data_IF_758472991515
#
_entry.id   IF_758472991515
#
_cell.length_a   1.000
_cell.length_b   1.000
_cell.length_c   1.000
_cell.angle_alpha   90.00
_cell.angle_beta   90.00
_cell.angle_gamma   90.00
#
_symmetry.space_group_name_H-M   'P 1'
#
loop_
_entity.id
_entity.type
_entity.pdbx_description
1 polymer ?
#
# COMPACT_ATOMS: atom_id res chain seq x y z
N UNK A 1 9.56 23.98 22.09
CA UNK A 1 9.52 23.81 20.62
C UNK A 1 7.92 23.44 19.87
N UNK A 2 7.10 24.24 19.49
CA UNK A 2 6.17 23.76 18.68
C UNK A 2 6.82 23.53 17.48
N UNK A 3 6.67 22.15 17.03
CA UNK A 3 6.93 21.40 15.46
C UNK A 3 6.10 22.13 14.32
N UNK A 4 6.45 22.65 14.28
CA UNK A 4 5.79 23.77 12.88
C UNK A 4 5.68 22.74 11.90
N UNK A 5 4.75 21.54 11.82
CA UNK A 5 4.50 21.17 10.63
C UNK A 5 4.03 21.80 9.29
N UNK A 6 5.05 22.23 8.59
CA UNK A 6 4.86 22.61 7.59
C UNK A 6 3.57 21.94 6.75
N UNK A 7 2.83 22.67 6.42
CA UNK A 7 1.38 22.17 5.19
C UNK A 7 2.12 21.88 4.42
N UNK A 8 1.80 20.09 3.86
CA UNK A 8 2.38 19.41 2.80
C UNK A 8 1.27 20.18 2.05
N UNK A 9 1.88 20.97 0.86
CA UNK A 9 1.59 21.29 -0.59
C UNK A 9 1.09 20.19 -1.28
N UNK A 10 0.46 19.01 -1.12
CA UNK A 10 0.60 18.24 -1.78
C UNK A 10 0.04 18.89 -3.29
N UNK A 11 0.42 19.16 -4.47
CA UNK A 11 0.03 19.41 -5.46
C UNK A 11 -0.77 18.44 -6.38
N UNK A 12 -2.23 18.80 -5.99
CA UNK A 12 -3.27 18.34 -6.44
C UNK A 12 -3.20 18.23 -8.10
N UNK A 13 -3.06 16.94 -8.41
CA UNK A 13 -3.81 16.51 -9.81
C UNK A 13 -4.28 15.51 -10.42
N UNK A 14 -5.79 15.98 -11.02
CA UNK A 14 -6.85 15.69 -10.64
C UNK A 14 -6.39 14.40 -12.11
N UNK A 15 -5.79 14.94 -12.64
CA UNK A 15 -5.70 13.91 -14.29
C UNK A 15 -4.58 13.12 -13.67
N UNK A 16 -3.87 13.22 -13.14
CA UNK A 16 -2.95 11.74 -12.81
C UNK A 16 -3.71 11.26 -11.48
N UNK A 17 -4.47 11.44 -11.38
CA UNK A 17 -5.00 10.88 -10.13
C UNK A 17 -6.62 9.72 -10.75
N UNK A 18 -6.87 10.25 -11.40
CA UNK A 18 -7.84 9.82 -12.66
C UNK A 18 -6.91 8.69 -13.16
N UNK A 19 -5.89 8.82 -14.10
CA UNK A 19 -4.80 7.78 -14.91
C UNK A 19 -4.67 7.26 -13.98
N UNK A 20 -4.29 7.18 -12.85
CA UNK A 20 -3.59 6.22 -11.25
C UNK A 20 -4.58 5.16 -10.87
N UNK A 21 -5.74 6.11 -10.98
CA UNK A 21 -7.00 4.80 -10.12
C UNK A 21 -7.59 4.04 -10.97
N UNK A 22 -7.58 4.11 -12.49
CA UNK A 22 -7.63 3.49 -13.29
C UNK A 22 -6.79 2.29 -13.84
N UNK A 23 -5.83 2.54 -13.35
CA UNK A 23 -4.26 1.61 -13.65
C UNK A 23 -4.46 0.61 -13.03
N UNK A 24 -4.61 1.25 -11.66
CA UNK A 24 -4.78 0.43 -9.99
C UNK A 24 -5.74 -0.70 -10.25
N UNK A 25 -7.14 -0.46 -10.84
CA UNK A 25 -8.33 -1.16 -10.69
C UNK A 25 -7.83 -2.18 -11.93
N UNK A 26 -7.49 -1.86 -12.89
CA UNK A 26 -6.74 -2.74 -14.03
C UNK A 26 -5.73 -3.69 -13.50
N UNK A 27 -5.21 -3.22 -12.68
CA UNK A 27 -4.10 -4.23 -12.13
C UNK A 27 -5.00 -5.06 -10.98
N UNK A 28 -5.75 -4.47 -10.09
CA UNK A 28 -6.65 -5.41 -9.57
C UNK A 28 -7.24 -6.25 -9.97
N UNK A 29 -8.23 -6.28 -11.09
CA UNK A 29 -9.01 -7.14 -12.21
C UNK A 29 -7.61 -8.27 -12.60
N UNK A 30 -6.47 -8.04 -12.51
CA UNK A 30 -5.77 -8.68 -13.49
C UNK A 30 -4.82 -9.44 -12.53
N UNK A 31 -5.17 -9.47 -10.93
CA UNK A 31 -4.45 -9.63 -9.90
C UNK A 31 -3.14 -9.65 -9.64
N UNK A 32 -2.57 -8.44 -10.56
CA UNK A 32 -1.22 -7.69 -10.29
C UNK A 32 -1.45 -6.86 -8.76
N UNK A 33 -1.25 -7.61 -7.68
CA UNK A 33 -1.05 -6.80 -6.53
C UNK A 33 -0.20 -5.73 -6.21
N UNK A 34 1.20 -5.69 -6.40
CA UNK A 34 2.17 -5.19 -6.33
C UNK A 34 2.09 -3.91 -7.03
N UNK A 35 1.84 -3.75 -8.49
CA UNK A 35 1.58 -2.79 -9.89
C UNK A 35 0.61 -2.17 -9.11
N UNK A 36 -0.56 -2.93 -8.53
CA UNK A 36 -2.17 -2.38 -7.62
C UNK A 36 -1.84 -0.97 -6.84
N UNK A 37 -0.59 -1.59 -5.96
CA UNK A 37 -0.36 -0.95 -4.94
C UNK A 37 0.33 -0.02 -4.88
N UNK A 38 1.16 0.17 -6.12
CA UNK A 38 1.76 1.34 -6.59
C UNK A 38 1.06 2.08 -7.21
N UNK A 39 0.38 1.79 -7.56
CA UNK A 39 -0.87 2.84 -8.76
C UNK A 39 -1.66 4.09 -7.50
N UNK A 40 -2.40 2.87 -6.81
CA UNK A 40 -2.83 3.15 -5.87
C UNK A 40 -1.96 4.49 -4.50
N UNK A 41 -0.80 3.96 -4.54
CA UNK A 41 0.59 5.10 -4.00
C UNK A 41 0.40 5.94 -4.37
N UNK A 42 0.92 6.33 -6.06
CA UNK A 42 0.54 7.37 -6.54
C UNK A 42 -0.40 8.08 -7.01
N UNK A 43 -1.94 7.33 -6.36
CA UNK A 43 -3.02 8.28 -6.09
C UNK A 43 -3.34 9.02 -4.79
N UNK A 44 -2.21 8.90 -3.61
CA UNK A 44 -2.77 9.40 -2.43
C UNK A 44 -1.73 10.59 -2.43
N UNK A 45 -0.23 10.29 -3.48
CA UNK A 45 0.45 11.21 -3.38
C UNK A 45 0.06 12.63 -4.84
N UNK A 46 -1.14 11.98 -5.49
CA UNK A 46 -1.48 13.27 -6.15
C UNK A 46 -2.86 13.98 -5.89
N UNK A 47 -4.09 12.93 -4.83
CA UNK A 47 -5.00 13.63 -4.42
C UNK A 47 -5.02 14.79 -3.30
N UNK A 48 -6.02 15.75 -3.51
CA UNK A 48 -5.95 16.53 -2.69
C UNK A 48 -7.34 16.88 -2.06
N UNK A 49 -7.72 15.81 -1.77
CA UNK A 49 -9.05 15.87 -1.32
C UNK A 49 -8.91 14.34 0.05
N UNK A 50 -9.75 14.66 1.44
CA UNK A 50 -9.32 13.87 2.31
C UNK A 50 -10.20 12.27 2.04
N UNK A 51 -11.46 12.12 1.36
CA UNK A 51 -12.00 11.20 0.78
C UNK A 51 -11.02 10.38 0.10
N UNK A 52 -10.72 11.20 -1.28
CA UNK A 52 -10.00 10.49 -2.43
C UNK A 52 -8.85 9.75 -1.56
N UNK A 53 -7.90 10.30 -0.58
CA UNK A 53 -6.90 9.81 0.05
C UNK A 53 -7.45 8.46 0.87
N UNK A 54 -8.39 8.44 1.67
CA UNK A 54 -8.93 7.52 2.26
C UNK A 54 -9.49 6.66 1.56
N UNK A 55 -10.01 6.40 0.66
CA UNK A 55 -10.22 5.69 -0.52
C UNK A 55 -8.73 4.94 -0.75
N UNK A 56 -7.84 5.79 -1.68
CA UNK A 56 -6.67 5.06 -2.28
C UNK A 56 -5.64 4.07 -0.87
N UNK A 57 -5.69 4.72 0.42
CA UNK A 57 -5.20 4.26 1.44
C UNK A 57 -5.89 2.81 1.77
N UNK A 58 -6.90 2.68 1.93
CA UNK A 58 -7.93 1.12 1.83
C UNK A 58 -7.47 0.51 0.73
N UNK A 59 -7.43 0.93 -0.69
CA UNK A 59 -7.16 0.05 -1.42
C UNK A 59 -5.49 -0.08 -1.66
N UNK A 60 -5.07 0.64 -1.37
CA UNK A 60 -3.27 0.21 -1.57
C UNK A 60 -3.13 -0.82 -0.29
N UNK A 61 -3.28 -0.32 0.97
CA UNK A 61 -3.48 -1.33 2.44
C UNK A 61 -4.30 -2.87 1.84
N UNK A 62 -5.22 -2.97 1.03
CA UNK A 62 -5.94 -4.36 0.54
C UNK A 62 -4.68 -4.87 -0.30
N UNK A 63 -4.52 -4.01 -1.29
CA UNK A 63 -3.63 -4.71 -2.49
C UNK A 63 -2.69 -5.17 -1.91
N UNK A 64 -1.97 -4.55 -0.88
CA UNK A 64 -0.73 -4.98 0.21
C UNK A 64 -0.80 -6.20 0.80
N UNK A 65 -1.94 -6.59 1.23
CA UNK A 65 -2.21 -7.58 1.97
C UNK A 65 -2.34 -8.86 0.91
N UNK A 66 -2.74 -8.61 -0.30
CA UNK A 66 -2.90 -9.57 -1.55
C UNK A 66 -1.12 -9.97 -2.18
N UNK A 67 -0.39 -9.67 -1.72
CA UNK A 67 0.30 -8.92 -2.38
C UNK A 67 1.43 -10.26 -0.98
N UNK A 68 1.31 -9.71 -0.06
CA UNK A 68 1.77 -10.65 0.68
C UNK A 68 1.08 -12.18 0.92
N UNK A 69 -0.02 -12.22 0.69
CA UNK A 69 -0.51 -13.33 0.96
C UNK A 69 -0.12 -14.26 -0.53
N UNK A 70 0.28 -14.00 -1.70
CA UNK A 70 1.15 -14.62 -2.93
C UNK A 70 2.03 -14.76 -2.39
N UNK A 71 2.51 -14.28 -1.63
CA UNK A 71 3.86 -15.06 -0.78
C UNK A 71 3.66 -15.86 0.35
N UNK A 72 2.71 -16.02 0.75
CA UNK A 72 2.00 -17.07 1.75
C UNK A 72 1.67 -18.25 0.97
N UNK A 73 2.42 -18.87 0.15
CA UNK A 73 2.52 -19.99 -0.11
C UNK A 73 3.95 -20.67 0.88
N UNK A 74 3.24 -20.61 1.93
CA UNK A 74 4.59 -20.57 3.29
C UNK A 74 5.31 -21.94 2.97
N UNK A 75 6.67 -21.02 2.52
CA UNK A 75 7.70 -21.79 2.85
C UNK A 75 8.23 -21.79 4.52
N UNK A 76 7.76 -23.33 5.01
CA UNK A 76 7.80 -23.50 6.29
C UNK A 76 9.25 -23.16 7.43
N UNK A 77 10.03 -22.60 6.07
CA UNK A 77 11.30 -22.37 6.73
C UNK A 77 11.45 -20.47 7.36
N UNK A 78 10.67 -19.70 6.94
CA UNK A 78 10.24 -18.53 6.91
C UNK A 78 9.23 -17.94 7.75
N UNK A 79 8.54 -18.76 8.76
CA UNK A 79 8.12 -18.49 9.93
C UNK A 79 8.81 -18.07 11.11
N UNK A 80 9.07 -16.60 10.87
CA UNK A 80 9.99 -16.03 12.14
C UNK A 80 9.34 -16.04 13.25
N UNK A 81 8.20 -16.70 13.61
CA UNK A 81 7.67 -17.10 14.95
C UNK A 81 8.36 -18.45 15.91
N UNK A 82 8.55 -19.41 14.55
CA UNK A 82 9.31 -20.59 14.62
C UNK A 82 10.74 -20.44 15.42
N UNK A 83 11.49 -19.46 14.87
CA UNK A 83 12.68 -18.97 14.99
C UNK A 83 12.99 -18.22 16.48
N UNK A 84 12.35 -17.78 17.02
CA UNK A 84 12.21 -16.64 18.36
C UNK A 84 11.97 -18.08 19.58
N UNK A 85 11.22 -18.81 19.52
CA UNK A 85 11.03 -19.81 20.29
C UNK A 85 12.22 -20.95 20.85
N UNK A 86 13.20 -20.72 19.69
CA UNK A 86 14.01 -21.49 20.18
C UNK A 86 15.22 -21.12 20.68
N UNK A 87 15.61 -19.99 20.81
CA UNK A 87 16.83 -19.63 21.46
C UNK A 87 16.05 -19.04 23.11
N UNK A 88 15.48 -19.33 23.61
CA UNK A 88 15.01 -18.98 25.30
C UNK A 88 14.79 -20.07 25.79
N UNK A 89 15.49 -21.69 25.10
CA UNK A 89 15.23 -22.82 25.91
C UNK A 89 17.02 -23.12 26.00
N UNK A 90 18.07 -23.04 25.28
CA UNK A 90 19.44 -23.12 25.17
C UNK A 90 20.34 -22.83 26.48
#
# INVERSE_FOLDING_TARGET
MKIKTMPVIRRHRPALVQLHQERARRCEASKQWRRAEYEWSRVIENCGTEEDMEHAVKCRNQCSIHCRATYVTADPRMDFETVVSLEVLS
#
